data_IF_119188438665
#
_entry.id   IF_119188438665
#
_cell.length_a   1.000
_cell.length_b   1.000
_cell.length_c   1.000
_cell.angle_alpha   90.00
_cell.angle_beta   90.00
_cell.angle_gamma   90.00
#
_symmetry.space_group_name_H-M   'P 1'
#
loop_
_entity.id
_entity.type
_entity.pdbx_description
1 polymer ?
#
# COMPACT_ATOMS: atom_id res chain seq x y z
N UNK A 1 8.68 -1.83 82.54
CA UNK A 1 10.48 -1.08 82.46
C UNK A 1 10.99 -0.79 81.10
N UNK A 2 11.32 0.03 81.25
CA UNK A 2 12.08 0.92 80.24
C UNK A 2 11.25 0.93 78.36
N UNK A 3 11.02 2.26 78.29
CA UNK A 3 11.65 3.38 77.24
C UNK A 3 12.40 3.08 76.50
N UNK A 4 12.04 3.70 75.13
CA UNK A 4 12.80 3.78 73.75
C UNK A 4 14.21 4.10 74.12
N UNK A 5 15.13 3.45 72.99
CA UNK A 5 15.16 4.96 71.86
C UNK A 5 15.16 4.83 70.53
N UNK A 6 15.25 6.22 70.43
CA UNK A 6 14.67 6.36 68.73
C UNK A 6 16.48 7.37 68.31
N UNK A 7 16.73 7.48 67.15
CA UNK A 7 17.61 7.35 66.14
C UNK A 7 19.09 7.93 65.86
N UNK A 8 19.91 7.61 65.22
CA UNK A 8 21.19 8.38 64.13
C UNK A 8 21.28 7.80 63.33
N UNK A 9 22.23 8.42 62.00
CA UNK A 9 21.83 7.69 60.66
C UNK A 9 23.41 7.04 59.74
N UNK A 10 22.68 6.47 59.24
CA UNK A 10 23.98 5.63 58.20
C UNK A 10 23.20 6.03 57.01
N UNK A 11 23.73 7.04 56.28
CA UNK A 11 24.09 7.19 54.89
C UNK A 11 23.58 6.16 53.86
N UNK A 12 22.68 6.31 53.46
CA UNK A 12 22.17 5.51 51.77
C UNK A 12 22.71 6.06 51.11
N UNK A 13 22.93 5.30 49.73
CA UNK A 13 23.78 5.23 48.87
C UNK A 13 23.15 6.88 47.74
N UNK A 14 23.93 7.70 47.71
CA UNK A 14 23.53 8.47 46.75
C UNK A 14 23.22 8.33 45.30
N UNK A 15 22.08 8.96 45.00
CA UNK A 15 21.52 9.05 44.03
C UNK A 15 22.33 9.95 42.90
N UNK A 16 22.52 9.38 41.72
CA UNK A 16 23.14 10.66 40.81
C UNK A 16 22.10 11.62 40.62
N UNK A 17 22.97 12.79 40.68
CA UNK A 17 21.85 13.93 40.31
C UNK A 17 22.25 14.29 38.71
N UNK A 18 21.09 13.98 37.98
CA UNK A 18 21.12 14.38 36.82
C UNK A 18 20.27 15.32 36.19
N UNK A 19 21.65 16.39 36.02
CA UNK A 19 21.14 17.78 35.17
C UNK A 19 20.56 17.42 33.98
N UNK A 20 19.46 18.05 33.96
CA UNK A 20 19.21 18.23 32.81
C UNK A 20 19.79 19.44 31.42
N UNK A 21 20.31 19.31 30.91
CA UNK A 21 20.58 19.90 29.76
C UNK A 21 19.65 19.83 28.48
N UNK A 22 18.94 21.14 28.48
CA UNK A 22 18.18 21.42 27.55
C UNK A 22 18.99 21.65 26.01
N UNK A 23 18.68 20.73 25.21
CA UNK A 23 19.27 20.87 24.04
C UNK A 23 19.19 19.10 23.24
N UNK A 24 17.63 18.81 22.94
CA UNK A 24 17.34 17.55 21.93
C UNK A 24 16.61 18.18 20.93
N UNK A 25 17.17 18.05 19.96
CA UNK A 25 16.15 18.39 18.49
C UNK A 25 14.78 17.39 18.18
N UNK A 26 13.76 17.64 17.85
CA UNK A 26 12.78 16.69 17.83
C UNK A 26 12.88 15.48 16.49
N UNK A 27 13.92 15.72 15.95
CA UNK A 27 14.65 14.32 14.74
C UNK A 27 15.14 13.30 15.54
N UNK A 28 15.47 13.23 16.99
CA UNK A 28 16.56 11.87 17.18
C UNK A 28 15.46 11.02 18.41
N UNK A 29 14.06 10.97 17.88
CA UNK A 29 13.25 10.00 18.78
C UNK A 29 13.31 8.59 18.27
N UNK A 30 14.43 7.84 18.12
CA UNK A 30 14.37 6.36 18.12
C UNK A 30 13.28 5.99 18.96
N UNK A 31 11.96 4.80 18.69
CA UNK A 31 11.07 4.17 19.92
C UNK A 31 12.56 2.74 19.46
N UNK A 32 13.02 3.09 20.68
CA UNK A 32 13.39 1.20 21.64
C UNK A 32 12.32 0.61 21.96
N UNK A 33 11.76 -0.05 21.56
CA UNK A 33 10.99 -1.49 22.19
C UNK A 33 11.63 -1.64 23.80
N UNK A 34 10.64 -2.25 24.49
CA UNK A 34 11.23 -2.68 25.83
C UNK A 34 11.52 -3.82 25.53
N UNK A 35 13.01 -4.64 26.64
CA UNK A 35 13.23 -5.84 26.15
C UNK A 35 12.71 -6.82 26.57
N UNK A 36 12.44 -7.70 26.30
CA UNK A 36 12.45 -9.19 27.24
C UNK A 36 11.26 -9.89 26.21
N UNK A 37 10.99 -10.37 24.48
CA UNK A 37 10.72 -11.10 23.89
C UNK A 37 11.95 -11.02 22.76
N UNK A 38 12.21 -12.53 22.29
CA UNK A 38 13.02 -12.42 21.25
C UNK A 38 12.34 -11.98 20.29
N UNK A 39 12.45 -10.42 19.37
CA UNK A 39 12.23 -9.87 18.18
C UNK A 39 11.98 -11.44 17.35
N UNK A 40 10.86 -11.67 17.02
CA UNK A 40 11.10 -12.87 15.05
C UNK A 40 10.97 -11.50 14.45
N UNK A 41 12.08 -11.15 14.01
CA UNK A 41 12.38 -10.44 13.14
C UNK A 41 11.75 -11.51 11.75
N UNK A 42 10.98 -10.30 10.90
CA UNK A 42 10.43 -10.40 9.66
C UNK A 42 11.39 -11.46 8.79
N UNK A 43 11.02 -12.25 8.00
CA UNK A 43 11.52 -13.37 7.06
C UNK A 43 12.53 -12.37 6.49
N UNK A 44 13.87 -13.12 5.82
CA UNK A 44 14.72 -12.19 4.74
C UNK A 44 14.07 -13.03 3.24
N UNK A 45 14.45 -11.88 2.58
CA UNK A 45 14.17 -12.50 1.10
C UNK A 45 15.02 -12.44 0.88
N UNK A 46 16.48 -12.93 1.58
CA UNK A 46 17.90 -13.38 0.72
C UNK A 46 17.82 -15.00 1.24
N UNK A 47 16.90 -15.56 2.16
CA UNK A 47 17.27 -17.07 2.58
C UNK A 47 15.68 -17.88 1.86
N UNK A 48 16.22 -18.95 1.54
CA UNK A 48 14.75 -19.83 1.25
C UNK A 48 13.50 -19.94 1.92
N UNK A 49 12.45 -18.80 1.24
CA UNK A 49 11.34 -19.20 1.88
C UNK A 49 10.40 -19.53 1.24
N UNK A 50 8.80 -19.46 1.74
CA UNK A 50 7.62 -20.05 1.02
C UNK A 50 6.64 -19.08 1.19
N UNK A 51 5.64 -18.80 0.60
CA UNK A 51 4.31 -18.03 1.13
C UNK A 51 3.58 -18.29 -0.34
N UNK A 52 1.77 -17.41 0.71
CA UNK A 52 0.79 -17.45 -0.39
C UNK A 52 0.49 -15.97 -0.73
N UNK A 53 -0.19 -15.76 -2.00
CA UNK A 53 -0.55 -14.81 -2.56
C UNK A 53 -2.14 -14.67 -2.39
N UNK A 54 -2.46 -13.96 -1.60
CA UNK A 54 -4.26 -14.16 -1.16
C UNK A 54 -4.38 -12.45 -0.82
N UNK A 55 -5.43 -11.67 -1.83
CA UNK A 55 -5.44 -9.93 -0.88
C UNK A 55 -6.87 -10.70 0.16
N UNK A 56 -6.99 -9.54 1.09
CA UNK A 56 -7.31 -10.03 2.16
C UNK A 56 -9.08 -10.20 1.60
N UNK A 57 -9.55 -9.27 0.59
CA UNK A 57 -11.26 -8.86 0.23
C UNK A 57 -11.26 -10.35 -0.76
N UNK A 58 -10.57 -11.44 -0.91
CA UNK A 58 -10.92 -12.71 -1.41
C UNK A 58 -11.23 -13.87 0.11
N UNK A 59 -11.10 -12.97 1.01
CA UNK A 59 -11.53 -14.38 2.48
C UNK A 59 -12.80 -13.86 2.57
N UNK A 60 -13.70 -15.43 3.09
CA UNK A 60 -14.95 -15.18 3.60
C UNK A 60 -14.87 -14.13 4.79
N UNK A 61 -16.18 -13.21 4.97
CA UNK A 61 -16.25 -11.87 5.78
C UNK A 61 -17.79 -11.69 5.64
N UNK A 62 -18.29 -11.05 7.14
CA UNK A 62 -19.68 -11.27 7.09
C UNK A 62 -20.13 -10.01 6.46
N UNK A 63 -19.65 -9.44 6.29
CA UNK A 63 -19.90 -8.03 5.14
C UNK A 63 -19.59 -8.15 4.00
N UNK A 64 -19.84 -9.28 3.19
CA UNK A 64 -19.82 -9.39 1.79
C UNK A 64 -18.37 -9.53 1.33
N UNK A 65 -17.03 -9.27 1.77
CA UNK A 65 -16.09 -9.12 1.80
C UNK A 65 -15.07 -9.55 2.40
N UNK A 66 -13.91 -9.90 2.34
CA UNK A 66 -13.39 -10.06 3.37
C UNK A 66 -12.53 -8.89 3.99
N UNK A 67 -12.26 -8.74 5.43
CA UNK A 67 -11.96 -7.22 5.61
C UNK A 67 -10.51 -7.96 6.80
N UNK A 68 -9.98 -6.72 7.55
CA UNK A 68 -9.34 -7.34 8.81
C UNK A 68 -9.47 -7.85 10.10
N UNK A 69 -10.78 -8.33 9.81
CA UNK A 69 -11.41 -9.00 11.69
C UNK A 69 -10.74 -10.20 11.33
N UNK A 70 -11.52 -11.55 11.58
CA UNK A 70 -11.20 -12.75 12.39
C UNK A 70 -10.59 -13.69 11.63
N UNK A 71 -11.14 -13.40 10.24
CA UNK A 71 -11.01 -14.09 9.26
C UNK A 71 -9.70 -14.30 8.68
N UNK A 72 -8.68 -12.64 8.44
CA UNK A 72 -7.63 -12.84 8.28
C UNK A 72 -6.60 -13.19 9.12
N UNK A 73 -7.20 -12.97 10.62
CA UNK A 73 -6.24 -13.84 11.60
C UNK A 73 -6.29 -15.64 11.42
N UNK A 74 -7.12 -16.09 11.03
CA UNK A 74 -7.35 -17.34 11.07
C UNK A 74 -6.64 -18.11 9.71
N UNK A 75 -7.02 -17.31 8.54
CA UNK A 75 -5.71 -17.33 7.52
C UNK A 75 -4.50 -17.35 8.30
N UNK A 76 -4.04 -16.10 8.71
CA UNK A 76 -2.47 -16.41 9.38
C UNK A 76 -1.83 -17.23 9.34
N UNK A 77 -2.91 -17.96 10.64
CA UNK A 77 -2.85 -19.35 11.52
C UNK A 77 -2.41 -19.99 10.52
N UNK A 78 -3.12 -20.11 9.80
CA UNK A 78 -3.25 -21.28 8.97
C UNK A 78 -2.05 -21.30 7.98
N UNK A 79 -1.73 -20.23 7.43
CA UNK A 79 -0.07 -20.37 7.15
C UNK A 79 0.72 -20.57 7.53
N UNK A 80 0.78 -20.15 9.34
CA UNK A 80 1.79 -20.99 10.10
C UNK A 80 1.57 -22.12 10.29
N UNK A 81 0.38 -22.62 10.51
CA UNK A 81 0.28 -24.25 10.77
C UNK A 81 1.02 -24.79 9.26
N UNK A 82 0.84 -24.59 8.20
CA UNK A 82 1.47 -24.86 6.49
C UNK A 82 2.65 -24.22 6.39
N UNK A 83 3.70 -23.85 7.63
CA UNK A 83 5.50 -23.58 7.96
C UNK A 83 5.09 -22.49 6.76
N UNK A 84 4.50 -21.55 6.26
CA UNK A 84 4.41 -20.59 5.39
C UNK A 84 5.31 -19.46 6.18
N UNK A 85 5.71 -18.34 5.31
CA UNK A 85 6.66 -17.57 5.64
C UNK A 85 5.86 -16.20 5.53
N UNK A 86 5.69 -16.24 4.12
CA UNK A 86 5.02 -14.93 3.38
C UNK A 86 3.57 -14.75 3.90
N UNK A 87 3.02 -13.63 3.65
CA UNK A 87 1.52 -13.29 3.14
C UNK A 87 2.00 -12.56 2.19
N UNK A 88 1.71 -12.26 0.93
CA UNK A 88 1.58 -11.81 -0.51
C UNK A 88 0.10 -11.05 -0.85
N UNK A 89 0.07 -9.58 -0.71
CA UNK A 89 -1.24 -8.97 -0.96
C UNK A 89 -0.87 -8.05 -2.26
N UNK A 90 -2.25 -7.87 -3.24
CA UNK A 90 -2.01 -6.75 -3.81
C UNK A 90 -2.50 -5.42 -2.97
N UNK A 91 -2.44 -4.16 -3.59
CA UNK A 91 -2.09 -2.90 -3.02
C UNK A 91 -3.82 -2.81 -2.18
N UNK A 92 -3.28 -2.32 -0.91
CA UNK A 92 -4.16 -2.28 0.04
C UNK A 92 -5.11 -0.92 -0.23
N UNK A 93 -4.83 -0.14 -0.85
CA UNK A 93 -5.18 1.08 -0.90
C UNK A 93 -6.93 1.47 -1.83
N UNK A 94 -7.81 2.01 -1.54
CA UNK A 94 -9.36 2.93 -1.64
C UNK A 94 -9.03 2.79 -3.14
N UNK A 95 -9.78 1.50 -3.97
CA UNK A 95 -9.89 0.95 -5.01
C UNK A 95 -10.60 2.34 -5.85
N UNK A 96 -10.15 2.55 -7.39
CA UNK A 96 -10.77 3.16 -8.37
C UNK A 96 -12.48 2.91 -9.26
N UNK A 97 -11.56 2.77 -10.46
CA UNK A 97 -12.15 2.25 -11.66
C UNK A 97 -12.40 1.10 -11.53
N UNK A 98 -13.60 -0.10 -11.39
CA UNK A 98 -13.32 -1.29 -11.85
C UNK A 98 -13.18 -1.88 -10.69
N UNK A 99 -13.43 -1.18 -9.36
CA UNK A 99 -12.69 -2.06 -7.66
C UNK A 99 -11.73 -2.27 -7.62
N UNK A 100 -10.33 -1.95 -9.23
CA UNK A 100 -9.25 -2.91 -9.32
C UNK A 100 -8.30 -1.87 -7.99
N UNK A 101 -7.41 -2.67 -7.10
CA UNK A 101 -6.31 -2.16 -6.44
C UNK A 101 -5.44 -1.53 -7.36
N UNK A 102 -5.37 -1.68 -8.26
CA UNK A 102 -4.02 -1.28 -9.28
C UNK A 102 -4.79 0.26 -9.92
N UNK A 103 -5.74 0.63 -9.72
CA UNK A 103 -6.34 2.15 -10.00
C UNK A 103 -6.80 3.08 -9.05
N UNK A 104 -5.85 2.68 -7.70
CA UNK A 104 -6.00 3.06 -6.05
C UNK A 104 -6.27 4.67 -6.22
N UNK A 105 -7.34 5.32 -5.48
CA UNK A 105 -7.70 6.64 -5.20
C UNK A 105 -6.66 7.27 -4.28
N UNK A 106 -5.82 6.79 -3.65
CA UNK A 106 -4.70 6.42 -3.27
C UNK A 106 -3.36 5.83 -2.76
N UNK A 107 -2.49 6.36 -3.12
CA UNK A 107 -1.13 5.33 -2.78
C UNK A 107 -0.62 5.27 -1.55
N UNK A 108 -1.13 6.43 -0.08
CA UNK A 108 -0.80 5.87 0.65
C UNK A 108 -2.42 5.72 1.87
N UNK A 109 -3.38 5.75 1.62
CA UNK A 109 -4.31 5.84 2.37
C UNK A 109 -4.87 4.19 2.31
N UNK A 110 -5.11 3.67 3.49
CA UNK A 110 -5.58 2.19 3.32
C UNK A 110 -7.15 2.23 2.89
N UNK A 111 -7.96 1.22 2.33
CA UNK A 111 -9.01 0.67 1.80
C UNK A 111 -9.92 0.99 2.85
N UNK A 112 -11.16 1.72 2.69
CA UNK A 112 -12.19 1.48 3.77
C UNK A 112 -12.88 0.06 3.72
N UNK A 113 -13.01 -0.46 2.57
CA UNK A 113 -13.81 -1.96 2.55
C UNK A 113 -13.01 -2.58 3.33
N UNK A 114 -11.87 -2.92 3.87
CA UNK A 114 -10.95 -3.34 4.04
C UNK A 114 -11.08 -3.31 6.05
N UNK A 115 -11.55 -2.55 6.94
CA UNK A 115 -12.07 -1.66 8.02
C UNK A 115 -12.75 -3.11 8.35
N UNK A 116 -12.86 -3.71 9.30
CA UNK A 116 -13.58 -4.84 10.00
C UNK A 116 -14.42 -4.08 10.65
N UNK A 117 -15.87 -4.45 10.88
CA UNK A 117 -17.13 -3.81 11.65
C UNK A 117 -17.32 -4.38 12.65
N UNK A 118 -16.66 -5.84 12.94
CA UNK A 118 -16.55 -6.67 14.02
C UNK A 118 -15.75 -6.09 14.70
N UNK A 119 -14.80 -5.66 14.57
CA UNK A 119 -13.67 -5.22 15.21
C UNK A 119 -14.27 -3.61 15.68
N UNK A 120 -14.69 -2.84 15.19
CA UNK A 120 -15.50 -1.57 15.44
C UNK A 120 -16.73 -2.01 16.78
N UNK A 121 -16.74 -2.86 16.30
CA UNK A 121 -18.24 -3.33 17.61
C UNK A 121 -17.81 -3.96 19.04
N UNK A 122 -16.40 -4.54 18.63
CA UNK A 122 -15.75 -4.70 20.02
C UNK A 122 -14.96 -3.59 20.56
N UNK A 123 -14.85 -2.89 19.87
CA UNK A 123 -14.20 -1.23 20.52
C UNK A 123 -15.93 -0.61 20.96
N UNK A 124 -16.98 -0.77 20.68
CA UNK A 124 -17.85 -0.15 21.36
C UNK A 124 -18.49 1.09 20.34
N UNK A 125 -18.08 1.35 18.99
CA UNK A 125 -18.26 1.93 18.25
C UNK A 125 -19.41 1.19 17.66
N UNK A 126 -19.74 0.49 16.96
CA UNK A 126 -20.74 0.00 16.84
C UNK A 126 -21.43 -1.22 17.77
N UNK A 127 -23.04 -1.48 17.51
CA UNK A 127 -23.58 -2.21 18.19
C UNK A 127 -23.89 -3.96 17.60
N UNK A 128 -24.03 -4.93 18.74
CA UNK A 128 -24.23 -5.99 17.32
C UNK A 128 -25.26 -6.05 16.13
N UNK A 129 -26.19 -5.00 16.68
CA UNK A 129 -27.28 -4.91 15.68
C UNK A 129 -26.89 -3.92 14.21
N UNK A 130 -25.72 -3.38 14.55
CA UNK A 130 -25.65 -3.01 13.80
C UNK A 130 -24.31 -3.96 12.48
N UNK A 131 -24.32 -4.83 12.71
CA UNK A 131 -23.87 -5.78 12.64
C UNK A 131 -24.09 -6.61 11.17
N UNK A 132 -25.84 -6.97 11.56
CA UNK A 132 -26.97 -7.40 11.11
C UNK A 132 -26.50 -7.03 9.52
N UNK A 133 -26.92 -7.93 8.52
CA UNK A 133 -26.38 -7.41 7.32
C UNK A 133 -27.63 -8.01 5.90
N UNK A 134 -27.44 -8.24 4.79
CA UNK A 134 -28.55 -9.03 4.04
C UNK A 134 -27.36 -10.77 3.95
N UNK A 135 -27.90 -11.54 3.44
CA UNK A 135 -27.34 -13.02 3.39
C UNK A 135 -25.99 -12.68 2.22
N UNK A 136 -25.14 -12.60 2.11
CA UNK A 136 -23.97 -12.68 1.36
C UNK A 136 -23.63 -13.46 0.44
N UNK A 137 -23.75 -12.93 -0.72
CA UNK A 137 -22.60 -14.61 -1.45
C UNK A 137 -20.95 -14.35 -1.27
N UNK A 138 -20.82 -16.20 -1.21
CA UNK A 138 -19.49 -15.73 -0.78
C UNK A 138 -18.19 -16.15 -1.86
N UNK A 139 -19.15 -16.27 -3.15
CA UNK A 139 -18.64 -16.74 -4.59
C UNK A 139 -17.99 -15.49 -5.12
N UNK A 140 -18.27 -14.26 -5.16
CA UNK A 140 -17.88 -13.00 -5.54
C UNK A 140 -18.01 -11.80 -4.83
N UNK A 141 -17.27 -10.84 -4.37
CA UNK A 141 -17.65 -9.68 -3.64
C UNK A 141 -18.49 -8.69 -4.52
N UNK A 142 -19.96 -8.23 -3.78
CA UNK A 142 -20.78 -7.38 -4.42
C UNK A 142 -20.53 -5.97 -4.29
N UNK A 143 -19.30 -5.79 -4.61
CA UNK A 143 -18.60 -4.24 -4.32
C UNK A 143 -19.19 -3.29 -4.07
N UNK A 144 -20.37 -2.77 -5.01
CA UNK A 144 -21.29 -1.93 -4.74
C UNK A 144 -22.47 -1.77 -3.89
N UNK A 145 -22.91 -3.00 -3.25
CA UNK A 145 -23.65 -3.34 -2.00
C UNK A 145 -22.68 -3.36 -0.60
N UNK A 146 -21.25 -3.70 -1.33
CA UNK A 146 -20.84 -3.72 0.42
C UNK A 146 -20.25 -2.23 0.81
N UNK A 147 -20.17 -1.61 -0.43
CA UNK A 147 -19.33 0.00 -0.40
C UNK A 147 -20.80 0.99 0.66
N UNK A 148 -22.10 0.59 -0.13
CA UNK A 148 -23.27 1.22 0.76
C UNK A 148 -22.95 0.42 2.27
N UNK A 149 -23.19 -0.48 2.43
CA UNK A 149 -23.48 -1.22 3.72
C UNK A 149 -22.33 -0.95 4.67
N UNK A 150 -20.81 -0.69 4.46
CA UNK A 150 -19.84 -0.38 4.57
C UNK A 150 -20.10 0.82 5.66
N UNK A 151 -19.93 1.53 4.29
CA UNK A 151 -19.84 3.58 4.61
C UNK A 151 -21.05 3.51 5.23
N UNK A 152 -21.93 3.10 5.28
CA UNK A 152 -23.22 3.68 6.49
C UNK A 152 -23.13 2.58 7.80
N UNK A 153 -22.41 1.80 8.02
CA UNK A 153 -21.50 1.68 9.43
C UNK A 153 -20.48 2.43 10.18
N UNK A 154 -19.64 2.72 8.91
CA UNK A 154 -18.42 3.42 9.66
C UNK A 154 -18.96 4.81 9.85
N UNK A 155 -19.88 5.66 9.07
CA UNK A 155 -20.66 6.69 9.22
C UNK A 155 -21.14 6.63 10.81
N UNK A 156 -22.01 5.51 11.10
CA UNK A 156 -22.54 5.57 12.20
C UNK A 156 -21.39 5.01 13.64
N UNK A 157 -20.61 4.45 13.03
CA UNK A 157 -19.28 4.19 13.94
C UNK A 157 -18.48 5.46 14.62
N UNK A 158 -18.37 6.36 13.06
CA UNK A 158 -17.82 8.05 13.37
C UNK A 158 -18.68 8.50 14.41
N UNK A 159 -20.33 8.28 14.40
CA UNK A 159 -21.31 9.17 14.88
C UNK A 159 -21.05 8.91 16.65
N UNK A 160 -20.84 7.51 16.83
CA UNK A 160 -20.36 7.13 18.40
C UNK A 160 -19.18 7.46 18.79
N UNK A 161 -17.82 6.85 17.76
CA UNK A 161 -16.95 8.02 18.39
C UNK A 161 -16.65 9.60 18.83
N UNK A 162 -17.21 10.38 18.02
CA UNK A 162 -17.95 12.08 18.00
C UNK A 162 -18.34 12.20 19.37
N UNK A 163 -19.33 11.24 19.77
CA UNK A 163 -20.72 11.44 21.05
C UNK A 163 -19.38 10.67 22.18
N UNK A 164 -18.59 10.00 21.85
CA UNK A 164 -18.97 8.91 23.44
C UNK A 164 -17.19 8.96 23.42
N UNK A 165 -16.43 9.09 22.79
CA UNK A 165 -15.16 8.91 22.98
C UNK A 165 -13.94 9.17 24.35
N UNK A 166 -13.39 8.50 24.96
CA UNK A 166 -12.62 8.69 25.84
C UNK A 166 -11.74 9.39 25.31
N UNK A 167 -11.11 10.61 26.56
CA UNK A 167 -10.17 11.28 26.16
C UNK A 167 -8.86 10.63 25.43
N UNK A 168 -8.22 9.24 26.07
CA UNK A 168 -7.56 8.73 25.44
C UNK A 168 -7.55 8.53 24.09
N UNK A 169 -8.68 7.84 23.60
CA UNK A 169 -8.66 7.64 22.18
C UNK A 169 -8.84 8.67 21.23
N UNK A 170 -9.36 9.97 22.26
CA UNK A 170 -9.01 11.01 21.34
C UNK A 170 -7.76 11.31 21.00
N UNK A 171 -7.16 11.68 22.12
CA UNK A 171 -5.11 11.59 21.81
C UNK A 171 -5.00 10.83 20.78
N UNK A 172 -5.32 9.36 20.91
CA UNK A 172 -4.70 8.67 20.24
C UNK A 172 -4.85 8.69 18.68
N UNK A 173 -6.02 9.24 18.27
CA UNK A 173 -6.56 9.59 17.05
C UNK A 173 -5.91 11.09 16.52
N UNK A 174 -5.87 12.04 17.60
CA UNK A 174 -4.83 13.30 17.26
C UNK A 174 -3.78 13.29 16.99
N UNK A 175 -2.81 12.13 17.62
CA UNK A 175 -1.47 11.80 17.77
C UNK A 175 -1.51 11.13 15.98
N UNK A 176 -2.68 9.87 15.67
CA UNK A 176 -2.91 9.41 14.33
C UNK A 176 -2.51 10.74 13.30
N UNK A 177 -3.38 11.57 13.61
CA UNK A 177 -3.77 12.45 12.81
C UNK A 177 -2.68 13.74 12.49
N UNK A 178 -2.01 14.00 13.61
CA UNK A 178 -0.42 15.06 13.57
C UNK A 178 0.91 14.24 12.94
N UNK A 179 1.29 13.00 13.15
CA UNK A 179 2.29 12.01 12.43
C UNK A 179 1.82 11.49 11.45
N UNK A 180 0.65 11.27 10.26
CA UNK A 180 0.23 10.58 9.62
C UNK A 180 0.07 12.26 8.16
N UNK A 181 1.33 12.32 7.75
CA UNK A 181 1.73 13.75 6.67
C UNK A 181 0.69 13.44 5.54
N UNK A 182 0.71 12.56 4.72
CA UNK A 182 -0.79 12.14 4.04
C UNK A 182 -1.99 12.44 3.99
N UNK A 183 -2.41 12.27 5.68
CA UNK A 183 -3.73 12.39 5.45
C UNK A 183 -4.70 13.59 5.22
N UNK A 184 -4.06 14.33 5.67
CA UNK A 184 -4.78 15.94 5.28
C UNK A 184 -5.31 16.25 4.09
N UNK A 185 -4.13 15.95 3.16
CA UNK A 185 -4.65 15.60 1.53
C UNK A 185 -5.63 14.91 1.24
N UNK A 186 -5.77 13.44 1.99
CA UNK A 186 -6.18 12.01 1.48
C UNK A 186 -7.80 12.78 1.65
N UNK A 187 -7.85 13.20 3.27
CA UNK A 187 -9.02 13.17 3.70
C UNK A 187 -9.69 14.51 3.30
N UNK A 188 -9.19 15.68 2.83
CA UNK A 188 -9.76 17.05 1.87
C UNK A 188 -10.60 16.35 0.63
N UNK A 189 -9.29 15.53 -0.56
CA UNK A 189 -9.44 15.22 -1.41
C UNK A 189 -10.68 14.13 -1.74
N UNK A 190 -10.58 13.58 -1.08
CA UNK A 190 -11.94 12.53 -0.50
C UNK A 190 -13.44 13.42 -0.26
N UNK A 191 -13.31 13.92 0.81
CA UNK A 191 -14.73 14.90 0.71
C UNK A 191 -14.67 15.65 -0.42
N UNK A 192 -13.68 16.37 -0.86
CA UNK A 192 -14.48 17.10 -2.02
C UNK A 192 -14.80 16.16 -3.39
N UNK A 193 -14.24 14.77 -3.51
CA UNK A 193 -14.85 14.22 -4.44
C UNK A 193 -16.12 13.40 -4.07
N UNK A 194 -16.39 13.34 -2.84
CA UNK A 194 -17.60 13.27 -2.55
C UNK A 194 -18.76 14.29 -2.71
N UNK A 195 -18.36 15.54 -2.33
CA UNK A 195 -18.90 16.75 -3.07
C UNK A 195 -19.08 17.08 -4.25
N UNK A 196 -18.44 16.46 -4.74
CA UNK A 196 -18.72 16.72 -6.22
C UNK A 196 -19.54 15.88 -6.89
N UNK A 197 -19.85 14.68 -6.30
CA UNK A 197 -21.22 13.80 -6.53
C UNK A 197 -19.86 12.83 -7.29
N UNK A 198 -18.56 12.34 -6.85
CA UNK A 198 -17.24 11.16 -7.20
C UNK A 198 -17.12 11.96 -8.28
N UNK A 199 -17.23 13.06 -9.30
CA UNK A 199 -16.57 13.79 -10.56
C UNK A 199 -14.94 13.95 -10.19
N UNK A 200 -14.26 13.59 -11.29
CA UNK A 200 -12.65 13.50 -11.38
C UNK A 200 -12.50 15.54 -11.53
N UNK A 201 -10.94 15.35 -10.16
CA UNK A 201 -10.52 16.30 -9.95
C UNK A 201 -10.46 17.50 -11.08
N UNK A 202 -10.01 17.36 -11.91
CA UNK A 202 -10.01 18.56 -12.87
C UNK A 202 -11.31 19.08 -13.39
N UNK A 203 -12.56 18.77 -13.19
CA UNK A 203 -14.14 19.35 -13.13
C UNK A 203 -14.56 20.17 -12.02
N UNK A 204 -13.90 20.13 -11.12
CA UNK A 204 -13.79 20.56 -9.68
C UNK A 204 -13.85 22.10 -9.82
N UNK A 205 -14.70 23.02 -8.87
CA UNK A 205 -14.82 24.45 -9.38
C UNK A 205 -12.54 24.93 -9.19
N UNK A 206 -12.25 25.87 -9.91
CA UNK A 206 -11.30 26.18 -10.57
C UNK A 206 -10.18 26.37 -9.24
N UNK A 207 -10.32 27.32 -8.44
CA UNK A 207 -9.71 27.55 -7.04
C UNK A 207 -9.36 26.19 -6.21
N UNK A 208 -10.32 25.40 -5.99
CA UNK A 208 -10.06 24.08 -5.18
C UNK A 208 -9.10 23.03 -6.03
N UNK A 209 -9.25 22.67 -7.59
CA UNK A 209 -8.73 22.11 -8.58
C UNK A 209 -7.45 22.56 -8.75
N UNK A 210 -6.90 23.88 -8.70
CA UNK A 210 -5.52 24.80 -8.64
C UNK A 210 -4.73 24.68 -7.41
N UNK A 211 -5.86 23.71 -6.17
CA UNK A 211 -5.10 23.94 -4.85
C UNK A 211 -5.09 25.90 -4.49
N UNK A 212 -5.63 27.00 -4.68
CA UNK A 212 -5.55 28.04 -4.04
C UNK A 212 -5.82 28.12 -2.92
N UNK A 213 -5.08 28.66 -1.35
CA UNK A 213 -5.20 28.61 -0.35
C UNK A 213 -6.33 29.18 0.10
N UNK A 214 -7.09 30.01 -0.44
CA UNK A 214 -8.10 30.48 0.20
C UNK A 214 -9.29 29.22 0.16
N UNK A 215 -9.30 28.67 -0.87
CA UNK A 215 -10.29 27.92 -1.84
C UNK A 215 -10.40 26.58 -0.92
N UNK A 216 -9.31 26.35 -0.74
CA UNK A 216 -8.55 24.82 0.40
C UNK A 216 -9.29 25.13 1.72
N UNK A 217 -8.64 26.39 2.92
CA UNK A 217 -9.38 27.22 3.89
C UNK A 217 -10.91 26.91 3.45
N UNK A 218 -11.50 27.62 2.85
CA UNK A 218 -13.12 27.42 2.60
C UNK A 218 -13.63 26.46 2.46
N UNK A 219 -12.74 25.25 1.81
CA UNK A 219 -13.17 23.86 1.54
C UNK A 219 -12.85 22.93 3.27
N UNK A 220 -12.23 23.44 3.88
CA UNK A 220 -11.57 23.09 4.67
C UNK A 220 -12.82 23.11 5.52
N UNK A 221 -12.98 24.31 5.90
CA UNK A 221 -14.19 24.71 6.73
C UNK A 221 -15.72 23.94 6.64
N UNK A 222 -16.46 23.99 5.24
CA UNK A 222 -17.21 23.64 4.51
C UNK A 222 -17.33 22.07 4.92
N UNK A 223 -16.45 21.07 4.55
CA UNK A 223 -16.42 19.78 4.69
C UNK A 223 -15.74 19.49 5.81
N UNK A 224 -15.61 20.04 6.84
CA UNK A 224 -14.87 19.76 8.16
C UNK A 224 -15.41 18.65 9.00
N UNK A 225 -16.57 17.92 8.86
CA UNK A 225 -17.52 16.94 9.31
C UNK A 225 -16.30 15.38 8.59
N UNK A 226 -16.80 15.97 7.04
CA UNK A 226 -16.06 14.68 6.19
C UNK A 226 -15.13 14.54 6.08
N UNK A 227 -14.30 15.91 6.46
CA UNK A 227 -12.46 15.10 6.48
C UNK A 227 -12.62 14.40 7.89
N UNK A 228 -12.96 14.73 8.84
CA UNK A 228 -13.46 14.14 9.95
C UNK A 228 -13.41 12.84 9.93
N UNK A 229 -14.51 12.63 9.06
CA UNK A 229 -14.92 11.29 8.81
C UNK A 229 -13.94 10.15 8.06
N UNK A 230 -13.26 10.87 7.45
CA UNK A 230 -12.31 9.86 6.34
C UNK A 230 -11.53 10.17 7.34
N UNK A 231 -10.65 10.94 8.00
CA UNK A 231 -9.57 10.66 8.86
C UNK A 231 -9.62 9.66 9.85
N UNK A 232 -11.19 9.36 10.61
CA UNK A 232 -11.34 8.46 11.68
C UNK A 232 -11.30 6.88 10.69
N UNK A 233 -11.83 7.15 9.54
CA UNK A 233 -12.09 5.88 8.95
C UNK A 233 -10.22 5.15 8.46
N UNK A 234 -9.41 6.40 8.15
CA UNK A 234 -7.86 5.47 7.81
C UNK A 234 -7.32 5.63 9.60
N UNK A 235 -7.98 6.35 10.55
CA UNK A 235 -7.37 5.94 11.72
C UNK A 235 -8.05 4.63 12.56
N UNK A 236 -8.90 3.86 11.84
CA UNK A 236 -9.35 2.43 11.99
C UNK A 236 -8.84 1.34 11.49
N UNK A 237 -8.50 1.77 10.21
CA UNK A 237 -7.28 0.78 9.38
C UNK A 237 -6.58 0.58 9.64
N UNK A 238 -5.81 2.15 10.17
CA UNK A 238 -4.07 1.83 10.48
C UNK A 238 -4.29 0.93 12.08
N UNK A 239 -5.37 1.34 12.59
CA UNK A 239 -4.99 -0.14 14.14
C UNK A 239 -5.15 -1.13 13.65
N UNK A 240 -6.33 -1.44 12.83
CA UNK A 240 -6.69 -3.22 12.51
C UNK A 240 -5.64 -3.58 11.79
N UNK A 241 -5.11 -2.81 10.38
CA UNK A 241 -4.21 -3.20 10.28
C UNK A 241 -2.35 -3.89 10.88
N UNK A 242 -1.94 -2.63 11.49
CA UNK A 242 -1.08 -2.74 12.93
C UNK A 242 -1.37 -4.10 13.83
N UNK A 243 -2.61 -4.12 14.31
CA UNK A 243 -2.89 -5.69 14.94
C UNK A 243 -3.01 -6.59 14.17
N UNK A 244 -3.34 -6.99 13.18
CA UNK A 244 -2.75 -7.92 12.32
C UNK A 244 -1.82 -8.29 11.51
N UNK A 245 -0.43 -7.09 12.03
CA UNK A 245 0.53 -6.85 11.22
C UNK A 245 1.13 -7.31 12.32
N UNK A 246 1.32 -7.15 13.83
CA UNK A 246 1.08 -7.63 14.61
C UNK A 246 1.35 -9.55 15.13
N UNK A 247 0.22 -9.59 15.42
CA UNK A 247 -0.17 -11.24 14.71
C UNK A 247 0.21 -12.38 13.96
N UNK A 248 0.95 -11.41 13.05
CA UNK A 248 1.39 -12.05 11.51
C UNK A 248 3.33 -12.54 12.00
N UNK A 249 3.38 -11.02 12.80
CA UNK A 249 4.84 -11.51 13.14
C UNK A 249 5.04 -12.72 14.34
N UNK A 250 4.06 -12.72 15.71
CA UNK A 250 3.88 -13.50 16.44
C UNK A 250 4.36 -14.68 16.11
N UNK A 251 3.06 -15.12 15.08
CA UNK A 251 3.65 -16.35 14.01
C UNK A 251 4.51 -16.22 13.23
N UNK A 252 5.29 -16.18 13.26
CA UNK A 252 6.63 -16.00 12.74
C UNK A 252 6.57 -15.49 10.82
N UNK A 253 5.41 -14.63 10.88
CA UNK A 253 4.89 -14.46 9.34
C UNK A 253 5.63 -13.16 8.99
N UNK A 254 5.95 -13.07 7.62
CA UNK A 254 5.95 -11.88 7.46
C UNK A 254 4.95 -11.38 6.34
N UNK A 255 4.82 -9.92 5.75
CA UNK A 255 3.72 -9.45 5.07
C UNK A 255 4.54 -8.67 3.72
N UNK A 256 3.96 -9.31 2.79
CA UNK A 256 4.35 -8.95 1.51
C UNK A 256 3.81 -7.59 0.73
N UNK A 257 3.88 -6.42 0.43
CA UNK A 257 2.94 -5.45 -0.13
C UNK A 257 3.41 -5.27 -1.39
N UNK A 258 2.11 -4.12 -2.35
CA UNK A 258 2.41 -4.33 -3.65
C UNK A 258 2.24 -2.15 -4.10
N UNK A 259 3.22 -2.37 -4.66
CA UNK A 259 3.27 -1.25 -5.01
C UNK A 259 3.45 -0.52 -6.66
N UNK A 260 2.13 0.30 -7.01
CA UNK A 260 1.83 0.06 -8.54
C UNK A 260 2.99 1.07 -8.93
N UNK A 261 3.39 0.76 -10.03
CA UNK A 261 4.47 2.19 -10.46
C UNK A 261 3.63 2.96 -10.87
N UNK A 262 2.83 3.03 -11.27
CA UNK A 262 2.19 4.56 -11.99
C UNK A 262 0.90 4.87 -10.90
N UNK A 263 0.55 5.84 -10.89
CA UNK A 263 -0.95 5.96 -10.10
C UNK A 263 -1.84 6.47 -10.96
N UNK A 264 -2.83 6.73 -10.91
CA UNK A 264 -4.44 7.86 -11.54
C UNK A 264 -4.14 8.83 -11.51
N UNK A 265 -4.39 9.01 -12.27
CA UNK A 265 -5.25 10.84 -12.42
C UNK A 265 -5.55 11.13 -12.06
N UNK A 266 -7.14 10.76 -11.88
CA UNK A 266 -7.92 11.17 -10.95
C UNK A 266 -7.43 10.46 -8.96
N UNK A 267 -6.83 10.83 -8.67
CA UNK A 267 -6.15 10.34 -7.35
C UNK A 267 -5.39 11.68 -6.13
N UNK A 268 -5.57 11.34 -5.29
CA UNK A 268 -5.22 12.14 -3.77
C UNK A 268 -4.08 12.95 -4.52
N UNK A 269 -3.27 12.08 -4.83
CA UNK A 269 -1.42 12.48 -5.18
C UNK A 269 -1.45 12.97 -6.34
N UNK A 270 -2.10 12.85 -7.13
CA UNK A 270 -1.92 13.47 -8.47
C UNK A 270 -2.24 15.25 -8.21
N UNK A 271 -4.03 14.92 -7.50
CA UNK A 271 -4.23 16.55 -7.27
C UNK A 271 -3.59 17.20 -6.59
N UNK A 272 -2.75 16.69 -5.30
CA UNK A 272 -2.13 17.13 -4.41
C UNK A 272 -0.49 17.93 -4.43
N UNK A 273 0.06 17.20 -5.66
CA UNK A 273 1.11 17.19 -6.21
C UNK A 273 1.21 17.22 -7.70
N UNK A 274 0.65 18.08 -7.95
CA UNK A 274 0.37 18.33 -9.91
C UNK A 274 1.95 18.76 -10.63
N UNK A 275 2.80 19.22 -10.04
CA UNK A 275 3.68 19.84 -10.34
C UNK A 275 5.12 18.53 -10.30
N UNK A 276 4.39 17.43 -9.90
CA UNK A 276 5.47 16.27 -9.63
C UNK A 276 4.82 15.46 -11.01
N UNK A 277 4.19 15.55 -11.83
CA UNK A 277 3.36 14.72 -12.80
C UNK A 277 3.55 15.37 -13.69
N UNK A 278 3.36 14.67 -15.35
CA UNK A 278 3.33 15.64 -16.93
C UNK A 278 2.00 15.82 -17.08
N UNK A 279 1.84 17.00 -16.15
CA UNK A 279 0.39 17.61 -16.65
C UNK A 279 0.72 19.00 -17.07
N UNK A 280 -0.33 19.31 -17.68
CA UNK A 280 -0.47 20.35 -18.97
C UNK A 280 -1.43 21.50 -18.13
N UNK A 281 -2.55 22.35 -19.04
CA UNK A 281 -3.59 23.32 -18.56
C UNK A 281 -4.61 22.41 -17.55
N UNK A 282 -5.21 22.99 -16.85
CA UNK A 282 -6.18 23.10 -15.76
C UNK A 282 -6.36 21.42 -15.62
N UNK A 283 -4.70 21.02 -15.09
CA UNK A 283 -4.64 19.93 -14.61
C UNK A 283 -4.33 18.35 -15.19
N UNK A 284 -5.42 18.55 -16.72
CA UNK A 284 -4.99 17.46 -17.75
C UNK A 284 -3.42 17.08 -18.27
N UNK A 285 -3.84 15.75 -18.09
CA UNK A 285 -2.25 14.79 -18.74
C UNK A 285 -1.51 15.33 -19.97
N UNK A 286 -0.51 15.69 -20.55
CA UNK A 286 -0.16 15.91 -21.32
C UNK A 286 0.88 14.81 -21.96
N UNK A 287 1.09 13.65 -21.62
CA UNK A 287 1.62 12.16 -22.06
C UNK A 287 0.71 11.32 -20.94
N UNK A 288 0.92 10.43 -21.47
CA UNK A 288 0.57 9.23 -20.41
C UNK A 288 1.49 7.83 -20.99
N UNK A 289 0.99 6.87 -19.69
CA UNK A 289 1.67 5.44 -19.88
C UNK A 289 1.01 4.64 -20.96
N UNK A 290 1.82 3.71 -20.83
CA UNK A 290 1.54 2.85 -22.09
C UNK A 290 2.60 1.96 -22.40
N UNK A 291 2.49 0.97 -23.02
CA UNK A 291 3.55 -0.10 -24.02
C UNK A 291 3.53 0.04 -25.71
N UNK A 292 4.53 -0.06 -26.09
CA UNK A 292 5.01 -0.20 -27.45
C UNK A 292 3.88 -1.30 -28.32
N UNK A 293 3.58 -1.56 -29.15
CA UNK A 293 3.30 -2.41 -29.84
C UNK A 293 4.09 -3.52 -30.03
N UNK A 294 3.71 -5.28 -29.71
CA UNK A 294 3.93 -6.06 -29.26
C UNK A 294 3.51 -7.14 -30.37
N UNK A 295 4.24 -8.26 -30.32
CA UNK A 295 3.39 -9.43 -30.84
C UNK A 295 2.21 -10.21 -30.67
N UNK A 296 1.77 -9.58 -29.22
CA UNK A 296 0.33 -10.19 -28.48
C UNK A 296 -0.83 -8.83 -28.50
N UNK A 297 -0.04 -7.87 -28.99
CA UNK A 297 -0.56 -6.52 -29.33
C UNK A 297 -0.24 -5.18 -29.98
N UNK A 298 -0.94 -5.38 -31.26
CA UNK A 298 -0.73 -4.66 -32.32
C UNK A 298 -0.73 -3.11 -32.34
N UNK A 299 -1.42 -2.51 -31.55
CA UNK A 299 -1.55 -1.22 -31.27
C UNK A 299 -0.82 -0.59 -29.94
N UNK A 300 -0.12 -1.76 -29.29
CA UNK A 300 0.37 -1.15 -28.07
C UNK A 300 -0.75 -1.33 -26.89
N UNK A 301 -0.30 -1.10 -25.49
CA UNK A 301 -1.18 -0.53 -24.63
C UNK A 301 -1.34 0.86 -24.35
N UNK A 302 -2.54 1.37 -24.13
CA UNK A 302 -3.22 2.77 -23.75
C UNK A 302 -3.18 2.69 -22.38
N UNK A 303 -2.62 3.12 -21.10
CA UNK A 303 -2.77 2.82 -19.82
C UNK A 303 -3.41 4.19 -19.25
N UNK A 304 -3.14 5.22 -20.07
CA UNK A 304 -3.67 6.49 -19.57
C UNK A 304 -3.24 6.82 -18.02
N UNK A 305 -2.18 6.46 -17.30
CA UNK A 305 -1.81 7.09 -16.62
C UNK A 305 -0.92 8.19 -16.30
N UNK A 306 -0.73 9.29 -15.74
CA UNK A 306 -0.08 10.69 -16.28
C UNK A 306 1.85 9.78 -15.82
N UNK A 307 2.83 10.80 -16.39
CA UNK A 307 3.91 10.67 -16.09
C UNK A 307 4.16 11.61 -15.36
N UNK A 308 5.65 10.39 -14.37
CA UNK A 308 6.21 11.30 -13.67
C UNK A 308 7.02 12.62 -14.30
N UNK A 309 7.23 13.81 -13.13
CA UNK A 309 8.09 14.54 -13.73
C UNK A 309 9.28 14.13 -13.05
N UNK A 310 9.93 13.50 -13.21
CA UNK A 310 11.45 13.32 -12.74
C UNK A 310 12.42 14.36 -12.00
N UNK A 311 12.57 15.23 -13.14
CA UNK A 311 13.01 16.49 -12.83
C UNK A 311 12.75 17.23 -12.15
N UNK A 312 11.34 17.50 -11.49
CA UNK A 312 10.81 18.19 -10.18
C UNK A 312 10.82 17.14 -8.83
N UNK A 313 11.09 15.75 -8.78
CA UNK A 313 10.81 14.67 -8.18
C UNK A 313 12.90 14.69 -7.94
N UNK A 314 13.49 15.09 -8.65
CA UNK A 314 14.77 15.38 -8.27
C UNK A 314 15.62 16.50 -7.87
N UNK A 315 14.91 17.50 -7.99
CA UNK A 315 14.62 18.79 -7.29
C UNK A 315 14.47 18.77 -5.83
N UNK A 316 13.05 17.95 -5.38
CA UNK A 316 12.67 17.50 -4.16
C UNK A 316 13.08 16.54 -3.14
N UNK A 317 13.92 16.12 -4.09
CA UNK A 317 15.02 15.10 -3.34
C UNK A 317 14.22 13.35 -3.14
N UNK A 318 13.42 13.53 -4.23
CA UNK A 318 12.85 12.33 -4.40
C UNK A 318 11.78 12.19 -3.23
N UNK A 319 11.54 12.86 -2.80
CA UNK A 319 10.77 13.12 -0.88
C UNK A 319 9.51 12.77 -0.98
N UNK A 320 8.82 12.26 -2.64
CA UNK A 320 7.58 12.11 -2.79
C UNK A 320 7.44 10.59 -2.80
N UNK A 321 8.45 9.64 -3.76
CA UNK A 321 8.77 8.49 -3.76
C UNK A 321 9.27 7.96 -2.47
N UNK A 322 9.69 8.49 -1.69
CA UNK A 322 10.42 8.12 -0.15
C UNK A 322 9.12 7.81 0.59
N UNK A 323 8.21 9.02 0.67
CA UNK A 323 7.19 8.80 1.32
C UNK A 323 6.41 7.66 1.25
N UNK A 324 6.17 7.31 -0.17
CA UNK A 324 5.11 6.40 -0.36
C UNK A 324 6.31 4.69 -0.19
N UNK A 325 7.81 4.52 -0.34
CA UNK A 325 8.17 3.54 0.12
C UNK A 325 8.01 3.67 1.91
N UNK A 326 8.00 4.57 2.58
CA UNK A 326 7.66 4.57 4.03
C UNK A 326 6.89 4.37 4.37
N UNK A 327 5.78 5.02 3.93
CA UNK A 327 4.13 4.56 3.79
C UNK A 327 3.92 2.94 3.80
N UNK A 328 4.69 2.65 2.85
CA UNK A 328 4.21 1.15 2.71
C UNK A 328 5.58 0.21 3.44
N UNK A 329 6.32 0.12 3.36
CA UNK A 329 7.12 -0.42 4.50
C UNK A 329 6.85 -0.47 6.24
N UNK A 330 5.94 0.71 6.22
CA UNK A 330 5.49 0.83 7.91
C UNK A 330 4.22 0.01 7.61
N UNK A 331 3.55 -0.90 6.84
CA UNK A 331 2.44 -1.52 6.46
C UNK A 331 2.84 -3.42 6.48
N UNK A 332 3.94 -3.36 5.46
CA UNK A 332 4.53 -4.47 5.35
C UNK A 332 5.71 -4.79 5.40
N UNK A 333 6.84 -5.88 5.76
CA UNK A 333 7.79 -6.16 5.85
C UNK A 333 8.34 -6.20 4.46
N UNK A 334 7.93 -6.22 3.62
CA UNK A 334 8.84 -6.49 2.22
C UNK A 334 7.97 -5.79 1.34
N UNK A 335 7.89 -5.51 0.10
CA UNK A 335 7.29 -4.85 -1.27
C UNK A 335 7.56 -5.25 -2.29
N UNK A 336 6.99 -5.65 -3.17
CA UNK A 336 6.83 -5.63 -4.37
C UNK A 336 6.45 -4.69 -5.51
N UNK A 337 7.63 -4.23 -6.08
CA UNK A 337 7.70 -2.97 -6.90
C UNK A 337 7.14 -3.77 -8.45
N UNK A 338 5.81 -3.26 -8.77
CA UNK A 338 5.04 -3.62 -9.90
C UNK A 338 5.42 -2.49 -11.25
N UNK A 339 5.78 -2.62 -12.73
CA UNK A 339 6.44 -2.51 -13.72
C UNK A 339 7.79 -1.66 -13.00
N UNK A 340 9.00 -2.23 -12.57
CA UNK A 340 9.78 -2.05 -11.94
C UNK A 340 10.89 -1.19 -13.44
N UNK A 341 10.47 -1.49 -14.33
CA UNK A 341 11.32 -0.77 -15.82
C UNK A 341 11.26 0.70 -15.74
N UNK A 342 9.90 0.99 -15.08
CA UNK A 342 9.43 2.20 -15.97
C UNK A 342 10.46 3.11 -14.59
N UNK A 343 11.28 2.83 -13.76
CA UNK A 343 12.55 3.25 -13.23
C UNK A 343 13.55 3.86 -14.07
N UNK A 344 13.79 2.93 -15.00
CA UNK A 344 14.88 3.12 -16.01
C UNK A 344 14.25 3.95 -17.49
N UNK A 345 12.96 3.34 -18.02
CA UNK A 345 12.02 4.05 -18.76
C UNK A 345 11.02 3.56 -18.89
N UNK A 346 10.09 4.65 -19.46
CA UNK A 346 8.72 4.70 -19.83
C UNK A 346 8.20 4.79 -21.01
N UNK A 347 7.45 4.37 -21.86
CA UNK A 347 6.79 4.94 -22.97
C UNK A 347 5.86 5.72 -22.86
N UNK A 348 6.10 7.25 -23.41
CA UNK A 348 5.13 8.36 -22.86
C UNK A 348 4.77 8.67 -24.27
N UNK A 349 3.21 8.50 -24.36
CA UNK A 349 1.81 8.49 -25.31
C UNK A 349 1.05 9.82 -25.29
N UNK A 350 1.36 10.72 -26.15
CA UNK A 350 0.61 12.06 -26.27
C UNK A 350 -0.78 11.77 -25.93
N UNK A 351 -1.38 12.51 -24.57
CA UNK A 351 -2.70 12.19 -23.91
C UNK A 351 -3.75 12.44 -25.16
N UNK A 352 -3.87 13.18 -26.37
CA UNK A 352 -4.96 13.21 -27.04
C UNK A 352 -4.71 12.25 -28.20
N UNK A 353 -4.34 10.87 -28.18
CA UNK A 353 -4.28 10.04 -29.16
C UNK A 353 -4.78 8.81 -28.13
N UNK A 354 -5.38 8.05 -29.24
CA UNK A 354 -6.33 6.45 -28.64
C UNK A 354 -5.63 5.23 -28.75
N UNK A 355 -4.15 5.55 -29.04
CA UNK A 355 -3.60 4.11 -28.72
C UNK A 355 -2.05 4.41 -28.76
N UNK A 356 -0.96 3.34 -28.50
CA UNK A 356 0.17 3.43 -28.07
C UNK A 356 1.25 3.98 -29.48
N UNK A 357 1.16 3.66 -30.64
CA UNK A 357 1.60 3.92 -31.82
C UNK A 357 2.74 4.71 -32.12
N UNK A 358 2.39 6.27 -31.06
CA UNK A 358 3.18 6.99 -31.60
C UNK A 358 3.51 7.54 -30.20
N UNK A 359 4.14 6.82 -29.46
CA UNK A 359 4.62 6.81 -27.86
C UNK A 359 6.53 7.58 -28.66
N UNK A 360 7.17 7.65 -26.86
CA UNK A 360 8.37 8.04 -26.93
C UNK A 360 9.09 7.18 -26.20
N UNK A 361 9.93 6.60 -25.76
CA UNK A 361 11.16 6.15 -24.73
C UNK A 361 10.93 7.39 -24.24
N UNK A 362 11.24 7.74 -22.50
CA UNK A 362 11.53 8.79 -21.62
C UNK A 362 12.31 7.81 -20.56
N UNK A 363 13.34 8.68 -20.23
CA UNK A 363 14.26 8.08 -18.82
C UNK A 363 13.35 8.34 -17.62
N UNK A 364 13.76 7.13 -17.07
CA UNK A 364 13.34 7.35 -15.87
C UNK A 364 13.90 7.72 -14.25
N UNK A 365 13.97 7.98 -13.10
CA UNK A 365 14.84 8.46 -12.17
C UNK A 365 16.29 7.67 -12.15
N UNK A 366 16.36 6.26 -12.44
CA UNK A 366 17.12 5.31 -12.77
C UNK A 366 17.47 4.87 -11.17
N UNK A 367 18.26 4.89 -10.42
CA UNK A 367 19.09 4.28 -9.54
C UNK A 367 18.85 5.15 -8.06
N UNK A 368 18.69 6.54 -8.42
CA UNK A 368 18.35 7.34 -7.19
C UNK A 368 17.34 7.64 -6.29
N UNK A 369 16.22 7.00 -6.52
CA UNK A 369 15.57 6.83 -5.81
C UNK A 369 15.83 5.45 -4.70
N UNK A 370 16.37 4.56 -4.91
CA UNK A 370 16.90 3.56 -4.02
C UNK A 370 18.04 3.80 -3.53
N UNK A 371 19.20 4.34 -3.98
CA UNK A 371 20.25 5.15 -3.15
C UNK A 371 19.58 6.23 -2.00
N UNK A 372 18.64 6.62 -2.49
CA UNK A 372 18.18 7.20 -1.39
C UNK A 372 17.41 6.57 -0.14
N UNK A 373 16.74 5.46 -0.40
CA UNK A 373 15.70 4.68 0.12
C UNK A 373 17.12 3.55 1.14
N UNK A 374 18.01 3.20 0.04
CA UNK A 374 19.07 2.36 0.84
C UNK A 374 20.13 3.21 2.03
N UNK A 375 20.30 4.36 1.63
CA UNK A 375 20.74 5.32 2.67
C UNK A 375 20.10 5.10 3.77
N UNK A 376 19.02 5.62 3.77
CA UNK A 376 18.06 5.54 4.90
C UNK A 376 17.71 4.61 5.91
N UNK A 377 17.21 3.04 5.02
CA UNK A 377 16.81 2.28 5.36
C UNK A 377 18.13 0.93 6.15
N UNK A 378 19.05 0.85 5.14
CA UNK A 378 20.27 0.00 5.49
C UNK A 378 19.95 -1.28 4.80
N UNK A 379 19.22 -1.12 4.97
CA UNK A 379 18.44 -2.54 3.82
C UNK A 379 16.92 -2.40 3.27
N UNK A 380 17.17 -3.00 1.88
CA UNK A 380 15.97 -3.12 0.72
C UNK A 380 15.34 -4.22 0.77
N UNK A 381 14.09 -4.38 1.19
CA UNK A 381 13.25 -5.17 1.66
C UNK A 381 12.31 -5.32 0.16
N UNK A 382 12.73 -5.13 -0.85
CA UNK A 382 11.72 -4.74 -2.46
C UNK A 382 11.87 -6.30 -3.37
N UNK A 383 11.17 -6.07 -4.05
CA UNK A 383 11.02 -6.90 -5.28
C UNK A 383 10.99 -6.42 -5.99
N UNK A 384 11.62 -6.90 -7.42
CA UNK A 384 11.28 -5.83 -8.76
C UNK A 384 10.69 -6.82 -9.65
N UNK A 385 9.71 -6.46 -9.70
CA UNK A 385 8.82 -7.15 -10.98
C UNK A 385 9.14 -6.53 -12.21
N UNK A 386 10.07 -7.53 -13.02
CA UNK A 386 11.07 -7.65 -13.84
C UNK A 386 10.37 -8.38 -15.19
N UNK A 387 8.74 -8.56 -15.23
CA UNK A 387 8.41 -9.61 -16.48
C UNK A 387 7.92 -8.42 -17.92
N UNK A 388 8.10 -9.62 -18.81
CA UNK A 388 8.41 -8.75 -20.13
C UNK A 388 9.50 -9.08 -20.92
N UNK A 389 9.76 -7.58 -21.60
CA UNK A 389 10.87 -7.64 -22.25
C UNK A 389 11.80 -6.81 -21.29
N UNK A 390 12.65 -7.70 -20.76
CA UNK A 390 13.37 -7.40 -19.99
C UNK A 390 14.86 -6.90 -20.78
N UNK A 391 15.32 -5.84 -20.75
CA UNK A 391 16.82 -4.71 -20.97
C UNK A 391 18.04 -5.64 -20.33
N UNK A 392 18.74 -5.98 -20.58
CA UNK A 392 20.47 -5.12 -19.65
C UNK A 392 20.39 -4.18 -18.64
N UNK A 393 19.69 -3.17 -19.03
CA UNK A 393 19.76 -1.97 -18.20
C UNK A 393 18.73 -2.01 -17.02
N UNK A 394 17.47 -2.84 -17.45
CA UNK A 394 16.62 -3.16 -16.00
C UNK A 394 16.96 -4.27 -15.27
N UNK A 395 18.15 -5.20 -16.14
CA UNK A 395 18.68 -5.93 -14.79
C UNK A 395 19.93 -5.80 -14.13
N UNK A 396 20.74 -4.48 -14.57
CA UNK A 396 21.86 -3.87 -13.90
C UNK A 396 21.05 -3.05 -12.90
N UNK A 397 19.92 -2.11 -13.06
CA UNK A 397 19.36 -1.58 -12.16
C UNK A 397 18.62 -2.90 -10.90
N UNK A 398 18.24 -3.46 -11.16
CA UNK A 398 18.18 -4.60 -10.08
C UNK A 398 18.97 -5.25 -9.58
N UNK A 399 19.68 -5.63 -10.36
CA UNK A 399 21.31 -6.50 -9.52
C UNK A 399 22.21 -5.41 -9.02
N UNK A 400 22.02 -4.34 -9.29
CA UNK A 400 23.10 -3.19 -8.55
C UNK A 400 22.70 -3.00 -7.39
N UNK A 401 21.01 -3.00 -7.11
CA UNK A 401 20.43 -3.01 -5.91
C UNK A 401 20.09 -4.11 -5.14
N UNK A 402 20.61 -5.43 -5.38
CA UNK A 402 20.72 -6.41 -5.08
C UNK A 402 18.99 -6.76 -4.62
N UNK A 403 17.97 -6.29 -5.59
CA UNK A 403 16.68 -6.80 -5.64
C UNK A 403 16.52 -8.04 -6.02
N UNK A 404 15.54 -9.39 -5.85
CA UNK A 404 15.64 -10.22 -6.63
C UNK A 404 13.97 -9.66 -7.80
N UNK A 405 14.61 -10.08 -8.51
CA UNK A 405 13.28 -10.78 -9.61
C UNK A 405 12.10 -11.55 -9.65
N UNK A 406 11.03 -11.57 -10.24
CA UNK A 406 10.11 -12.67 -10.43
C UNK A 406 10.27 -13.50 -11.60
N UNK A 407 9.92 -14.75 -11.11
CA UNK A 407 9.76 -15.79 -12.11
C UNK A 407 8.38 -16.09 -12.34
N UNK A 408 7.61 -16.68 -13.03
CA UNK A 408 6.45 -17.65 -13.11
C UNK A 408 6.40 -18.27 -13.68
N UNK A 409 6.20 -19.52 -13.39
CA UNK A 409 6.23 -20.95 -14.21
C UNK A 409 5.56 -20.76 -15.01
N UNK A 410 3.76 -20.57 -15.68
CA UNK A 410 3.54 -20.64 -16.58
C UNK A 410 3.54 -19.72 -17.55
N UNK A 411 4.92 -18.58 -17.52
CA UNK A 411 5.38 -18.21 -18.47
C UNK A 411 6.82 -19.08 -19.54
N UNK A 412 7.27 -20.20 -18.47
CA UNK A 412 8.05 -21.34 -19.06
C UNK A 412 7.98 -22.00 -20.19
N UNK A 413 6.55 -22.38 -20.10
CA UNK A 413 6.25 -23.34 -21.03
C UNK A 413 6.12 -23.01 -22.64
N UNK A 414 6.30 -21.58 -23.22
CA UNK A 414 5.47 -20.85 -24.36
C UNK A 414 7.08 -20.59 -25.37
N UNK A 415 7.06 -19.88 -26.16
CA UNK A 415 8.05 -19.49 -26.76
C UNK A 415 9.27 -18.35 -25.92
N UNK A 416 9.65 -18.67 -24.91
CA UNK A 416 11.09 -17.80 -23.89
C UNK A 416 12.09 -18.80 -24.74
N UNK A 417 12.69 -18.38 -25.83
CA UNK A 417 14.10 -18.78 -26.34
C UNK A 417 15.18 -18.73 -25.17
N UNK A 418 15.17 -17.76 -24.41
CA UNK A 418 15.97 -17.96 -22.94
C UNK A 418 15.71 -18.96 -21.81
N UNK A 419 14.42 -19.31 -22.09
CA UNK A 419 13.72 -20.18 -20.41
C UNK A 419 14.02 -19.60 -19.40
N UNK A 420 13.95 -18.41 -19.29
CA UNK A 420 14.32 -17.83 -18.34
C UNK A 420 13.46 -18.09 -17.04
N UNK A 421 11.90 -18.49 -17.71
CA UNK A 421 10.82 -18.64 -16.93
C UNK A 421 10.94 -20.56 -15.95
N UNK A 422 12.23 -21.30 -16.55
CA UNK A 422 12.12 -22.69 -16.48
C UNK A 422 12.91 -22.77 -14.81
N UNK A 423 12.72 -23.51 -13.97
CA UNK A 423 13.11 -23.48 -12.59
C UNK A 423 14.32 -23.96 -12.74
N UNK A 424 15.12 -24.96 -14.03
CA UNK A 424 16.90 -24.64 -13.84
C UNK A 424 17.64 -23.36 -14.30
N UNK A 425 16.62 -22.59 -14.47
CA UNK A 425 17.24 -21.19 -15.09
C UNK A 425 16.97 -20.40 -13.66
N UNK A 426 16.66 -20.39 -12.74
CA UNK A 426 15.83 -19.04 -12.03
C UNK A 426 17.67 -18.96 -11.10
N UNK A 427 17.52 -17.66 -10.87
CA UNK A 427 18.65 -17.22 -10.31
C UNK A 427 17.96 -17.51 -8.91
N UNK A 428 19.37 -17.32 -7.47
CA UNK A 428 19.27 -18.04 -6.03
C UNK A 428 18.47 -16.36 -5.85
N UNK A 429 18.60 -15.50 -6.21
CA UNK A 429 18.00 -14.20 -6.12
C UNK A 429 17.00 -14.24 -7.09
N UNK A 430 15.30 -14.99 -6.24
CA UNK A 430 14.23 -14.41 -7.48
C UNK A 430 13.19 -15.12 -6.59
N UNK A 431 11.77 -14.45 -6.71
CA UNK A 431 10.57 -15.22 -6.63
C UNK A 431 10.00 -15.44 -7.34
N UNK A 432 9.76 -16.73 -7.03
CA UNK A 432 9.16 -18.12 -8.28
C UNK A 432 7.83 -18.23 -7.62
N UNK A 433 7.00 -17.76 -8.76
CA UNK A 433 5.22 -18.24 -8.60
C UNK A 433 4.79 -19.08 -9.71
N UNK A 434 4.14 -19.39 -9.15
CA UNK A 434 2.76 -20.86 -10.38
C UNK A 434 2.46 -19.48 -11.24
N UNK A 435 1.74 -18.85 -11.14
CA UNK A 435 1.10 -17.56 -11.37
C UNK A 435 1.56 -16.18 -10.98
N UNK A 436 0.57 -15.20 -11.45
CA UNK A 436 0.33 -14.03 -10.51
C UNK A 436 -0.97 -13.57 -10.72
N UNK A 437 -1.73 -12.41 -9.94
CA UNK A 437 -2.81 -12.34 -10.11
C UNK A 437 -3.38 -11.85 -11.42
N UNK A 438 -2.49 -11.80 -12.27
CA UNK A 438 -2.86 -11.57 -13.94
C UNK A 438 -3.34 -12.54 -14.65
N UNK A 439 -2.94 -13.90 -13.95
CA UNK A 439 -2.99 -15.04 -15.14
C UNK A 439 -4.12 -15.61 -14.12
N UNK A 440 -4.31 -16.91 -15.29
CA UNK A 440 -5.08 -18.25 -14.62
C UNK A 440 -4.64 -19.31 -13.78
N UNK A 441 -5.48 -19.48 -12.51
CA UNK A 441 -5.41 -20.56 -12.04
C UNK A 441 -4.46 -21.39 -12.88
N UNK A 442 -3.80 -22.20 -12.45
CA UNK A 442 -2.89 -23.25 -12.18
C UNK A 442 -3.48 -24.53 -13.46
N UNK A 443 -4.88 -24.77 -12.70
CA UNK A 443 -5.56 -25.51 -13.77
C UNK A 443 -6.57 -24.88 -14.48
N UNK A 444 -6.88 -23.64 -14.75
CA UNK A 444 -7.50 -22.67 -15.90
C UNK A 444 -6.27 -22.80 -16.87
N UNK A 445 -5.22 -22.27 -16.65
CA UNK A 445 -4.41 -22.45 -17.75
C UNK A 445 -3.98 -23.80 -18.21
N UNK A 446 -3.40 -24.57 -17.75
CA UNK A 446 -3.39 -26.28 -17.99
C UNK A 446 -4.89 -26.76 -18.94
N UNK A 447 -5.75 -26.28 -18.86
CA UNK A 447 -6.72 -26.55 -19.63
C UNK A 447 -6.93 -25.72 -20.54
N UNK A 448 -6.53 -24.85 -20.90
CA UNK A 448 -6.59 -23.78 -22.28
C UNK A 448 -5.70 -24.09 -23.09
N UNK A 449 -4.57 -24.97 -22.97
CA UNK A 449 -3.39 -25.15 -23.60
C UNK A 449 -4.51 -26.29 -24.85
N UNK A 450 -4.22 -25.51 -26.17
CA UNK A 450 -5.19 -26.59 -27.03
C UNK A 450 -3.98 -27.40 -27.79
N UNK A 451 -2.96 -27.34 -27.94
CA UNK A 451 -2.04 -28.55 -28.43
C UNK A 451 -1.57 -29.43 -26.85
N UNK A 452 -2.28 -30.93 -27.31
CA UNK A 452 -1.97 -32.10 -26.76
C UNK A 452 -0.47 -32.62 -26.37
N UNK A 453 0.97 -32.44 -27.12
CA UNK A 453 2.09 -32.36 -27.37
C UNK A 453 2.29 -30.98 -26.25
N UNK A 454 1.80 -30.00 -26.17
CA UNK A 454 2.45 -28.84 -25.18
C UNK A 454 1.99 -29.20 -23.61
N UNK A 455 1.06 -29.60 -23.54
CA UNK A 455 -0.05 -30.28 -22.30
C UNK A 455 0.95 -31.63 -21.98
N UNK A 456 1.05 -32.49 -22.42
CA UNK A 456 1.73 -33.57 -22.19
C UNK A 456 3.34 -33.15 -21.57
N UNK A 457 3.72 -31.97 -22.43
CA UNK A 457 5.26 -31.68 -21.58
C UNK A 457 5.15 -30.64 -20.55
N UNK A 458 4.06 -29.80 -20.38
CA UNK A 458 3.90 -29.31 -18.97
C UNK A 458 3.83 -30.16 -17.85
#
# INVERSE_FOLDING_TARGET
>A
MGKHPKPSPHSGPELPSFEFSSGIAPSDLVFIPPDHMSPTTAPSLRSRTSGVLLHPSSLPGPAGIGDLGAASVRFAESLAAARQSWWQMLPVGPTGFGNSPYSALSSFAGNPLLVSLERLADEGWLSGADLAGPAWRLDRVPFAEVDAFKTERLRRAFATFERGATREQRERFDAFRSSTTWLADWSLYRALKDANGGSVWTEWEPGVRSRKPAALAAARDTLATEIRYHEFVQHAFARQWDALHARCRELGLGLIGDVPFYVPHDSAEVWANQDMFDLGRRGRPMRVAGVPPDDYAKDGQLWGFPLYNWERMRERDYSWWLSRFRTTLGRFDAVRIDHFIGFHRAWAVPARLKNALKGRWIMGCGGDVFERLKRESGSLQLIAEDLGVVTPEVEQLRDGFDLPGIRVLQFGFGWDPAQTHLPHSYPKRSLAATGTHDNDTSLGWYQSIDNDGMRDWV
#
